data_IF_748103801579
#
_entry.id   IF_748103801579
#
_cell.length_a   1.000
_cell.length_b   1.000
_cell.length_c   1.000
_cell.angle_alpha   90.00
_cell.angle_beta   90.00
_cell.angle_gamma   90.00
#
_symmetry.space_group_name_H-M   'P 1'
#
loop_
_entity.id
_entity.type
_entity.pdbx_description
1 polymer ?
#
# COMPACT_ATOMS: atom_id res chain seq x y z
N UNK A 1 -0.59 -9.95 -31.93
CA UNK A 1 0.67 -9.78 -32.83
C UNK A 1 2.09 -9.24 -31.78
N UNK A 2 2.03 -8.89 -30.63
CA UNK A 2 2.68 -8.39 -29.99
C UNK A 2 3.13 -10.07 -29.01
N UNK A 3 1.94 -10.61 -28.75
CA UNK A 3 1.68 -12.51 -28.10
C UNK A 3 2.27 -13.41 -28.65
N UNK A 4 2.42 -13.22 -30.25
CA UNK A 4 2.90 -13.99 -31.14
C UNK A 4 4.57 -14.01 -31.72
N UNK A 5 5.24 -12.92 -31.06
CA UNK A 5 6.75 -13.36 -31.57
C UNK A 5 7.01 -12.65 -32.97
N UNK A 6 6.47 -11.68 -33.17
CA UNK A 6 6.41 -10.90 -34.92
C UNK A 6 7.77 -10.73 -34.33
N UNK A 7 8.88 -10.72 -35.52
CA UNK A 7 10.10 -10.35 -35.33
C UNK A 7 10.17 -8.62 -35.51
N UNK A 8 8.29 -7.73 -36.36
CA UNK A 8 8.40 -6.74 -36.29
C UNK A 8 7.12 -5.91 -36.39
N UNK A 9 6.22 -6.21 -34.82
CA UNK A 9 5.16 -6.18 -34.63
C UNK A 9 4.42 -4.78 -35.27
N UNK A 10 5.72 -3.54 -35.33
CA UNK A 10 4.78 -2.73 -36.09
C UNK A 10 5.02 -2.47 -37.06
N UNK A 11 5.53 -2.96 -37.93
CA UNK A 11 5.53 -2.66 -39.37
C UNK A 11 4.90 -2.61 -40.51
N UNK A 12 3.25 -2.67 -40.00
CA UNK A 12 2.21 -2.49 -40.72
C UNK A 12 1.64 -1.18 -40.51
N UNK A 13 1.59 -0.94 -39.06
CA UNK A 13 1.14 0.47 -38.70
C UNK A 13 2.15 1.58 -39.15
N UNK A 14 3.10 1.33 -39.43
CA UNK A 14 4.32 2.18 -40.02
C UNK A 14 4.30 2.41 -41.37
N UNK A 15 4.24 1.65 -42.10
CA UNK A 15 3.66 1.65 -43.59
C UNK A 15 2.74 2.28 -43.49
N UNK A 16 1.51 1.80 -43.29
CA UNK A 16 0.27 2.85 -43.11
C UNK A 16 0.16 4.59 -42.69
N UNK A 17 1.15 4.51 -41.65
CA UNK A 17 1.57 5.93 -41.37
C UNK A 17 2.56 6.98 -42.29
N UNK A 18 3.40 5.98 -42.89
CA UNK A 18 4.14 6.54 -43.95
C UNK A 18 3.02 6.92 -45.47
N UNK A 19 2.11 6.41 -45.67
CA UNK A 19 1.15 6.18 -46.43
C UNK A 19 0.23 7.70 -46.07
N UNK A 20 -0.10 7.26 -45.20
CA UNK A 20 -1.02 8.79 -44.55
C UNK A 20 -0.65 9.27 -43.20
N UNK A 21 0.55 10.15 -43.90
CA UNK A 21 1.48 11.18 -42.75
C UNK A 21 0.30 11.82 -41.30
N UNK A 22 -0.55 12.24 -42.13
CA UNK A 22 -2.34 12.90 -41.66
C UNK A 22 -3.02 12.38 -40.35
N UNK A 23 -2.68 10.89 -40.59
CA UNK A 23 -3.76 10.18 -39.67
C UNK A 23 -3.52 9.87 -38.18
N UNK A 24 -3.66 11.30 -37.69
CA UNK A 24 -3.91 11.55 -36.20
C UNK A 24 -4.52 10.46 -35.34
N UNK A 25 -5.61 9.51 -35.83
CA UNK A 25 -6.07 8.67 -35.36
C UNK A 25 -5.06 7.42 -35.02
N UNK A 26 -4.97 7.09 -36.09
CA UNK A 26 -3.78 5.51 -36.27
C UNK A 26 -2.52 5.99 -35.82
N UNK A 27 -2.41 7.34 -35.18
CA UNK A 27 -0.83 8.08 -35.00
C UNK A 27 -1.12 8.17 -33.29
N UNK A 28 -2.41 8.16 -32.95
CA UNK A 28 -2.14 8.47 -31.44
C UNK A 28 -2.49 6.50 -31.27
N UNK A 29 -3.36 5.72 -31.59
CA UNK A 29 -3.16 4.28 -31.49
C UNK A 29 -1.79 3.85 -31.63
N UNK A 30 -0.92 4.18 -32.64
CA UNK A 30 0.30 3.91 -32.50
C UNK A 30 1.42 4.15 -31.36
N UNK A 31 1.53 5.36 -31.02
CA UNK A 31 2.07 6.24 -30.43
C UNK A 31 1.61 5.36 -28.48
N UNK A 32 0.36 5.04 -28.77
CA UNK A 32 -0.49 4.29 -27.24
C UNK A 32 0.27 2.90 -27.03
N UNK A 33 0.49 1.99 -28.03
CA UNK A 33 0.87 0.60 -28.38
C UNK A 33 2.63 0.69 -27.82
N UNK A 34 3.24 1.69 -28.18
CA UNK A 34 4.88 2.07 -28.23
C UNK A 34 4.80 2.34 -26.72
N UNK A 35 4.30 3.02 -25.85
CA UNK A 35 4.51 3.67 -24.54
C UNK A 35 4.70 2.12 -23.48
N UNK A 36 4.60 0.51 -24.28
CA UNK A 36 4.68 -0.86 -23.37
C UNK A 36 6.32 -1.23 -23.94
N UNK A 37 6.55 -0.74 -25.02
CA UNK A 37 7.58 -1.42 -25.81
C UNK A 37 8.59 -0.38 -26.11
N UNK A 38 8.55 1.18 -26.03
CA UNK A 38 9.64 1.75 -26.84
C UNK A 38 8.89 3.52 -26.32
N UNK A 39 9.17 4.00 -25.18
CA UNK A 39 8.82 4.98 -24.78
C UNK A 39 9.76 6.03 -25.41
N UNK A 40 10.28 6.05 -26.08
CA UNK A 40 10.98 7.48 -26.45
C UNK A 40 10.27 7.25 -28.05
N UNK A 41 10.00 6.42 -28.93
CA UNK A 41 9.44 6.36 -30.14
C UNK A 41 7.74 6.82 -29.94
N UNK A 42 7.11 6.05 -28.62
CA UNK A 42 6.08 7.30 -28.13
C UNK A 42 6.04 8.52 -28.23
N UNK A 43 7.65 9.29 -27.16
CA UNK A 43 6.89 10.45 -27.51
C UNK A 43 7.16 11.46 -28.45
N UNK A 44 7.44 10.50 -29.35
CA UNK A 44 8.06 11.18 -30.56
C UNK A 44 6.55 11.26 -31.85
N UNK A 45 5.46 10.32 -31.39
CA UNK A 45 4.30 10.09 -32.04
C UNK A 45 3.37 11.33 -31.53
N UNK A 46 3.59 11.36 -30.07
CA UNK A 46 2.51 12.57 -29.00
C UNK A 46 3.54 13.34 -29.42
N UNK A 47 4.28 14.05 -29.45
CA UNK A 47 4.97 14.92 -29.64
C UNK A 47 4.68 15.69 -31.38
N UNK A 48 4.79 15.04 -32.15
CA UNK A 48 4.08 14.99 -34.35
C UNK A 48 2.51 15.31 -33.71
N UNK A 49 1.92 14.73 -32.85
CA UNK A 49 0.72 15.12 -32.22
C UNK A 49 0.21 16.30 -31.57
N UNK A 50 0.76 16.53 -30.60
CA UNK A 50 0.45 18.16 -30.28
C UNK A 50 0.94 18.76 -30.85
N UNK A 51 2.16 18.99 -31.82
CA UNK A 51 2.76 20.03 -32.74
C UNK A 51 1.33 20.57 -33.44
N UNK A 52 0.12 19.53 -33.94
CA UNK A 52 -0.98 19.53 -34.76
C UNK A 52 -1.89 19.61 -33.79
N UNK A 53 -2.22 19.54 -32.57
CA UNK A 53 -3.00 20.43 -31.64
C UNK A 53 -2.56 20.86 -30.03
N UNK A 54 -1.36 21.83 -30.20
CA UNK A 54 -0.89 22.26 -29.02
C UNK A 54 -1.61 22.55 -27.89
N UNK A 55 -3.16 22.55 -27.47
CA UNK A 55 -3.57 22.84 -26.54
C UNK A 55 -4.46 21.00 -26.09
N UNK A 56 -4.69 20.60 -26.89
CA UNK A 56 -5.15 19.46 -26.44
C UNK A 56 -4.47 18.77 -24.94
N UNK A 57 -5.23 19.12 -23.88
CA UNK A 57 -4.94 18.13 -22.60
C UNK A 57 -4.20 16.88 -22.41
N UNK A 58 -4.92 16.06 -23.02
CA UNK A 58 -4.82 14.47 -22.83
C UNK A 58 -3.21 14.03 -23.87
N UNK A 59 -3.18 15.15 -24.93
CA UNK A 59 -1.51 15.18 -25.85
C UNK A 59 -0.64 15.58 -24.52
N UNK A 60 -0.97 16.83 -24.29
CA UNK A 60 -0.06 17.31 -22.82
C UNK A 60 0.51 16.73 -21.92
N UNK A 61 -0.97 16.13 -21.00
CA UNK A 61 -0.59 15.27 -20.18
C UNK A 61 0.20 13.94 -20.65
N UNK A 62 0.27 13.12 -21.51
CA UNK A 62 0.40 11.86 -22.28
C UNK A 62 1.82 12.10 -22.13
N UNK A 63 2.45 13.58 -22.90
CA UNK A 63 3.73 14.07 -23.06
C UNK A 63 4.63 14.16 -21.51
N UNK A 64 3.40 14.85 -20.67
CA UNK A 64 4.60 15.09 -19.35
C UNK A 64 4.44 13.33 -18.88
N UNK A 65 3.41 12.90 -18.53
CA UNK A 65 3.69 11.21 -17.98
C UNK A 65 5.20 10.24 -18.84
N UNK A 66 4.75 10.48 -20.05
CA UNK A 66 5.99 9.88 -21.32
C UNK A 66 7.26 10.00 -20.50
N UNK A 67 7.66 11.56 -20.61
CA UNK A 67 8.56 12.23 -20.51
C UNK A 67 9.42 12.30 -19.08
N UNK A 68 8.29 11.88 -18.12
CA UNK A 68 8.88 11.47 -16.30
C UNK A 68 9.34 10.27 -16.61
N UNK A 69 8.64 9.14 -17.06
CA UNK A 69 9.05 7.58 -17.27
C UNK A 69 10.48 7.21 -17.75
N UNK A 70 10.49 8.01 -19.05
CA UNK A 70 12.35 8.32 -19.17
C UNK A 70 12.89 9.07 -18.74
N UNK A 71 12.94 9.35 -17.53
CA UNK A 71 13.70 10.40 -16.84
C UNK A 71 13.98 12.24 -17.15
N UNK A 72 13.06 12.73 -18.02
CA UNK A 72 13.40 13.27 -18.78
C UNK A 72 12.01 14.92 -17.77
N UNK A 73 12.87 15.22 -16.78
CA UNK A 73 11.42 15.48 -15.82
C UNK A 73 11.49 17.22 -16.15
N UNK A 74 12.80 17.53 -16.73
CA UNK A 74 12.35 18.81 -17.48
C UNK A 74 10.92 19.10 -18.06
N UNK A 75 11.49 18.28 -19.30
CA UNK A 75 10.51 18.66 -20.87
C UNK A 75 9.25 17.92 -19.54
N UNK A 76 8.89 17.12 -19.06
CA UNK A 76 7.10 16.65 -18.10
C UNK A 76 6.96 17.61 -17.27
N UNK A 77 7.99 18.77 -16.65
CA UNK A 77 7.36 19.99 -16.00
C UNK A 77 6.61 20.85 -16.92
N UNK A 78 7.74 21.00 -18.57
CA UNK A 78 7.19 22.14 -19.39
C UNK A 78 5.74 21.95 -19.50
N UNK A 79 5.44 20.30 -19.79
CA UNK A 79 4.61 20.23 -20.30
C UNK A 79 2.77 20.15 -19.23
N UNK A 80 3.24 20.08 -17.70
CA UNK A 80 2.78 20.42 -16.94
C UNK A 80 2.22 21.57 -16.59
N UNK A 81 3.11 22.82 -17.37
CA UNK A 81 3.12 24.05 -16.69
C UNK A 81 2.14 24.63 -18.14
N UNK A 82 2.24 24.05 -18.94
CA UNK A 82 1.05 24.24 -20.28
C UNK A 82 -0.14 24.17 -20.03
N UNK A 83 -0.28 22.63 -19.12
CA UNK A 83 -1.93 22.41 -18.38
C UNK A 83 -2.16 23.55 -17.57
N UNK A 84 -0.88 23.70 -16.76
CA UNK A 84 -2.02 25.00 -15.64
C UNK A 84 -2.05 26.59 -16.25
N UNK A 85 -1.22 26.65 -17.54
CA UNK A 85 -1.68 27.86 -18.89
C UNK A 85 -2.78 28.06 -18.86
N UNK A 86 -2.97 26.82 -19.38
CA UNK A 86 -4.45 26.72 -20.61
C UNK A 86 -5.89 26.47 -19.13
N UNK A 87 -5.41 26.06 -17.76
CA UNK A 87 -6.36 26.28 -16.67
C UNK A 87 -7.14 24.39 -16.94
N UNK A 88 -5.89 23.53 -17.47
CA UNK A 88 -6.60 22.04 -17.72
C UNK A 88 -6.01 21.38 -16.88
N UNK A 89 -6.53 20.59 -16.11
CA UNK A 89 -6.34 19.23 -15.39
C UNK A 89 -5.50 19.56 -14.42
N UNK A 90 -5.76 20.89 -13.72
CA UNK A 90 -4.98 21.50 -12.64
C UNK A 90 -4.69 20.46 -11.25
N UNK A 91 -5.62 20.17 -10.92
CA UNK A 91 -5.40 19.33 -9.91
C UNK A 91 -3.76 17.78 -10.53
N UNK A 92 -3.72 17.34 -11.53
CA UNK A 92 -3.31 16.33 -12.12
C UNK A 92 -1.46 17.21 -12.43
N UNK A 93 -2.17 18.22 -13.18
CA UNK A 93 -0.61 18.95 -13.14
C UNK A 93 -0.16 19.23 -11.63
N UNK A 94 -0.40 20.05 -11.07
CA UNK A 94 -0.31 20.31 -9.52
C UNK A 94 0.84 18.45 -9.03
N UNK A 95 -0.14 17.76 -8.71
CA UNK A 95 0.20 16.97 -8.53
C UNK A 95 1.62 16.32 -8.94
N UNK A 96 1.40 15.95 -10.40
CA UNK A 96 2.51 15.64 -10.97
C UNK A 96 4.13 16.70 -11.02
N UNK A 97 3.87 18.14 -10.85
CA UNK A 97 4.78 18.82 -10.17
C UNK A 97 5.42 18.67 -8.92
N UNK A 98 4.46 18.05 -8.03
CA UNK A 98 4.92 17.95 -6.84
C UNK A 98 5.36 16.62 -6.27
N UNK A 99 5.19 15.78 -7.32
CA UNK A 99 5.90 15.00 -7.33
C UNK A 99 7.20 14.81 -8.25
N UNK A 100 7.75 15.61 -9.26
CA UNK A 100 8.99 15.79 -10.17
C UNK A 100 9.64 16.87 -8.43
N UNK A 101 9.10 18.04 -8.27
CA UNK A 101 9.76 18.42 -7.00
C UNK A 101 10.14 17.33 -5.50
N UNK A 102 9.34 16.87 -5.31
CA UNK A 102 9.67 15.80 -4.09
C UNK A 102 10.86 14.66 -4.59
N UNK A 103 10.88 14.14 -6.01
CA UNK A 103 11.96 13.41 -6.27
C UNK A 103 13.53 13.79 -6.65
N UNK A 104 13.70 15.81 -6.86
CA UNK A 104 14.80 16.36 -7.18
C UNK A 104 14.93 16.63 -5.37
N UNK A 105 13.92 16.19 -4.49
CA UNK A 105 14.47 16.74 -2.81
C UNK A 105 14.38 18.52 -3.13
N UNK A 106 13.14 18.90 -3.77
CA UNK A 106 12.58 20.02 -3.25
C UNK A 106 11.28 20.07 -2.36
N UNK A 107 11.44 19.91 -1.01
CA UNK A 107 9.96 19.49 -0.57
C UNK A 107 9.61 20.35 -0.29
N UNK A 108 9.66 22.04 -0.19
CA UNK A 108 9.10 23.21 -0.06
C UNK A 108 8.07 23.36 -1.60
N UNK A 109 8.83 23.12 -2.32
CA UNK A 109 7.98 23.54 -3.90
C UNK A 109 7.35 22.24 -3.87
N UNK A 110 7.68 20.56 -3.84
CA UNK A 110 6.15 19.67 -3.60
C UNK A 110 5.25 19.87 -2.67
N UNK A 111 5.50 20.60 -1.42
CA UNK A 111 4.47 21.01 -0.84
C UNK A 111 3.63 21.92 -1.27
N UNK A 112 3.87 23.23 -1.83
CA UNK A 112 3.66 24.15 -2.71
C UNK A 112 2.48 23.38 -3.30
N UNK A 113 3.10 22.86 -4.35
CA UNK A 113 2.15 21.96 -5.17
C UNK A 113 1.03 21.00 -4.68
N UNK A 114 1.19 19.96 -4.10
CA UNK A 114 0.42 19.23 -3.40
C UNK A 114 -0.63 20.29 -2.80
N UNK A 115 -0.35 21.31 -1.85
CA UNK A 115 -1.56 22.24 -1.60
C UNK A 115 -2.50 22.60 -2.63
N UNK A 116 -2.08 22.50 -3.63
CA UNK A 116 -3.13 23.05 -4.79
C UNK A 116 -3.73 22.13 -5.26
N UNK A 117 -3.53 20.59 -5.07
CA UNK A 117 -4.79 20.05 -5.53
C UNK A 117 -5.86 19.60 -4.80
N UNK A 118 -7.12 20.05 -5.55
CA UNK A 118 -8.63 20.16 -5.16
C UNK A 118 -8.71 18.35 -4.95
N UNK A 119 -10.30 18.31 -4.50
CA UNK A 119 -11.29 16.84 -4.36
C UNK A 119 -11.19 16.66 -5.87
N UNK A 120 -9.78 15.67 -6.31
CA UNK A 120 -9.64 15.02 -7.38
C UNK A 120 -9.43 13.48 -7.18
N UNK A 121 -9.33 12.62 -8.37
CA UNK A 121 -8.47 11.49 -7.95
C UNK A 121 -7.17 11.42 -7.17
N UNK A 122 -6.17 12.75 -7.66
CA UNK A 122 -5.16 12.95 -6.82
C UNK A 122 -4.87 13.00 -5.57
N UNK A 123 -5.83 13.68 -5.04
CA UNK A 123 -6.14 14.29 -3.68
C UNK A 123 -5.70 13.60 -2.35
N UNK A 124 -6.40 12.71 -2.25
CA UNK A 124 -5.58 11.56 -1.37
C UNK A 124 -4.42 11.17 -1.57
N UNK A 125 -3.90 10.90 -2.53
CA UNK A 125 -2.19 11.23 -3.12
C UNK A 125 -1.08 12.06 -2.15
N UNK A 126 -1.68 13.02 -2.83
CA UNK A 126 -1.52 14.73 -2.63
C UNK A 126 -1.23 14.64 -1.71
N UNK A 127 -2.27 14.77 -0.62
CA UNK A 127 -2.56 15.06 1.01
C UNK A 127 -1.47 13.89 1.85
N UNK A 128 -1.41 12.73 1.41
CA UNK A 128 -0.09 11.78 2.17
C UNK A 128 1.28 11.87 1.99
N UNK A 129 1.16 12.56 0.71
CA UNK A 129 3.05 13.12 0.40
C UNK A 129 2.82 14.05 0.89
N UNK A 130 2.10 14.82 1.10
CA UNK A 130 2.19 16.35 1.98
C UNK A 130 2.39 16.43 3.54
N UNK A 131 1.61 15.41 4.07
CA UNK A 131 1.95 15.25 5.31
C UNK A 131 3.07 14.37 5.86
N UNK A 132 3.48 13.29 5.08
CA UNK A 132 4.73 12.53 4.91
C UNK A 132 6.01 13.65 4.56
N UNK A 133 5.96 14.45 3.94
CA UNK A 133 7.07 15.82 4.25
C UNK A 133 7.30 16.37 5.27
N UNK A 134 6.02 16.84 5.84
CA UNK A 134 5.38 18.24 6.47
C UNK A 134 6.11 17.26 7.92
N UNK A 135 5.67 15.98 8.50
CA UNK A 135 6.00 15.34 8.97
C UNK A 135 7.88 14.87 9.19
N UNK A 136 8.28 14.47 8.52
CA UNK A 136 9.30 14.67 8.17
C UNK A 136 10.25 15.62 8.06
N UNK A 137 10.06 16.50 8.06
CA UNK A 137 10.92 17.79 8.52
C UNK A 137 10.53 18.21 10.01
N UNK A 138 9.30 17.88 11.14
CA UNK A 138 9.35 17.85 12.20
C UNK A 138 8.07 18.81 12.50
N UNK A 139 7.59 19.33 11.19
CA UNK A 139 6.27 20.17 11.35
C UNK A 139 5.12 19.67 11.63
N UNK A 140 4.72 19.31 12.74
CA UNK A 140 3.58 18.48 13.28
C UNK A 140 2.38 18.95 12.99
N UNK A 141 2.74 20.37 13.74
CA UNK A 141 1.92 21.30 13.80
C UNK A 141 1.07 22.09 12.75
N UNK A 142 2.05 22.09 11.71
CA UNK A 142 1.59 22.71 10.58
C UNK A 142 0.76 21.39 9.77
N UNK A 143 1.13 20.09 9.33
CA UNK A 143 0.64 19.27 9.43
C UNK A 143 -1.21 19.08 9.50
N UNK A 144 -1.42 19.32 10.82
CA UNK A 144 -2.15 19.10 11.54
C UNK A 144 -3.33 19.97 11.25
N UNK A 145 -2.78 21.31 11.43
CA UNK A 145 -3.69 22.37 10.81
C UNK A 145 -4.29 22.44 9.18
N UNK A 146 -3.27 21.97 8.48
CA UNK A 146 -3.66 22.03 7.31
C UNK A 146 -4.65 20.77 6.88
N UNK A 147 -4.70 19.29 8.03
CA UNK A 147 -5.49 18.33 7.82
C UNK A 147 -7.30 19.00 7.96
N UNK A 148 -6.84 19.71 9.21
CA UNK A 148 -8.11 20.47 9.49
C UNK A 148 -8.62 21.25 9.22
N UNK A 149 -8.21 22.27 8.43
CA UNK A 149 -8.60 22.77 7.06
C UNK A 149 -9.09 22.06 6.15
N UNK A 150 -8.21 20.81 5.96
CA UNK A 150 -8.93 20.23 4.63
C UNK A 150 -10.24 19.39 4.74
N UNK A 151 -10.92 18.83 6.30
CA UNK A 151 -11.56 18.46 6.45
C UNK A 151 -12.61 19.48 7.20
N UNK A 152 -12.11 20.84 6.93
CA UNK A 152 -13.46 22.08 6.66
C UNK A 152 -14.21 22.29 5.04
N UNK A 153 -13.02 22.14 4.29
CA UNK A 153 -13.53 22.31 3.33
C UNK A 153 -13.80 21.39 2.21
N UNK A 154 -13.41 20.14 2.96
CA UNK A 154 -14.41 18.65 2.19
C UNK A 154 -14.63 18.15 2.74
N UNK A 155 -16.08 18.34 3.46
CA UNK A 155 -16.63 17.31 4.13
C UNK A 155 -17.28 16.08 3.89
N UNK A 156 -17.20 15.30 2.58
CA UNK A 156 -17.39 14.45 1.79
C UNK A 156 -15.84 13.66 2.06
N UNK A 157 -14.70 14.15 2.61
CA UNK A 157 -13.35 13.63 2.46
C UNK A 157 -12.90 13.44 3.89
N UNK A 158 -13.61 13.49 4.66
CA UNK A 158 -13.33 13.76 6.25
C UNK A 158 -12.53 12.60 6.43
N UNK A 159 -13.77 11.62 6.53
CA UNK A 159 -13.18 9.94 7.29
C UNK A 159 -11.64 9.70 6.53
N UNK A 160 -11.51 9.86 5.37
CA UNK A 160 -10.30 9.36 4.27
C UNK A 160 -8.75 10.63 4.90
N UNK A 161 -9.35 11.74 5.02
CA UNK A 161 -8.00 12.49 5.83
C UNK A 161 -7.94 12.38 7.31
N UNK A 162 -8.89 12.09 7.92
CA UNK A 162 -8.68 11.31 9.24
C UNK A 162 -7.39 10.24 9.20
N UNK A 163 -8.20 9.35 8.73
CA UNK A 163 -7.60 7.82 8.04
C UNK A 163 -6.05 8.31 7.94
N UNK A 164 -5.80 8.83 6.84
CA UNK A 164 -4.03 9.56 6.42
C UNK A 164 -3.64 10.20 7.65
N UNK A 165 -4.02 11.25 8.32
CA UNK A 165 -3.21 12.19 9.10
C UNK A 165 -2.91 10.97 10.13
N UNK A 166 -3.88 10.20 10.81
CA UNK A 166 -3.48 9.22 12.12
C UNK A 166 -2.72 7.84 11.72
N UNK A 167 -3.01 7.81 10.61
CA UNK A 167 -1.34 6.70 9.42
C UNK A 167 -0.38 7.42 9.70
N UNK A 168 -0.22 8.52 8.89
CA UNK A 168 1.27 9.30 9.17
C UNK A 168 1.77 9.67 10.51
N UNK A 169 0.82 9.79 11.12
CA UNK A 169 1.32 10.31 12.55
C UNK A 169 1.82 8.94 13.35
N UNK A 170 1.07 7.15 12.73
CA UNK A 170 1.73 5.86 13.80
C UNK A 170 2.61 5.91 13.06
N UNK A 171 3.20 6.26 11.58
CA UNK A 171 4.56 5.32 10.75
C UNK A 171 5.19 6.49 11.56
N UNK A 172 5.16 7.88 12.10
CA UNK A 172 6.22 8.47 12.78
C UNK A 172 6.56 7.97 14.02
N UNK A 173 5.71 7.38 14.27
CA UNK A 173 6.00 7.03 15.57
C UNK A 173 5.12 8.00 16.89
N UNK A 174 4.79 9.06 16.38
CA UNK A 174 3.37 9.88 16.87
C UNK A 174 2.24 8.91 17.47
N UNK A 175 2.45 8.05 18.09
CA UNK A 175 1.05 6.89 18.85
C UNK A 175 -0.39 7.85 19.54
N UNK A 176 0.33 8.77 20.12
CA UNK A 176 -0.67 9.45 21.32
C UNK A 176 -1.07 10.15 20.36
N UNK A 177 -0.59 11.28 19.48
CA UNK A 177 -1.16 12.44 18.28
C UNK A 177 -2.51 11.33 17.03
N UNK A 178 -1.77 9.93 16.62
CA UNK A 178 -2.40 9.27 16.34
C UNK A 178 -4.08 8.85 16.91
N UNK A 179 -3.68 8.79 17.80
CA UNK A 179 -4.62 7.94 19.03
C UNK A 179 -5.87 8.95 18.75
N UNK A 180 -5.18 10.70 19.35
CA UNK A 180 -6.17 12.01 19.49
C UNK A 180 -6.65 12.03 18.13
N UNK A 181 -6.24 11.79 17.43
CA UNK A 181 -6.65 12.19 16.01
C UNK A 181 -8.03 11.10 15.58
N UNK A 182 -7.95 10.08 15.95
CA UNK A 182 -9.13 8.62 15.61
C UNK A 182 -9.77 9.10 16.65
N UNK A 183 -9.18 9.46 18.04
CA UNK A 183 -10.75 9.59 18.83
C UNK A 183 -11.69 10.57 18.35
N UNK A 184 -10.93 11.70 18.07
CA UNK A 184 -11.94 13.02 17.59
C UNK A 184 -12.68 12.54 16.02
N UNK A 185 -11.75 12.04 15.13
CA UNK A 185 -12.47 11.08 14.17
C UNK A 185 -13.81 10.42 14.53
N UNK A 186 -13.93 9.37 16.01
CA UNK A 186 -14.77 8.86 15.90
C UNK A 186 -16.01 9.93 16.93
N UNK A 187 -15.81 10.63 17.57
CA UNK A 187 -16.75 11.53 18.06
C UNK A 187 -17.48 12.20 16.80
N UNK A 188 -16.59 12.12 15.61
CA UNK A 188 -17.66 13.10 14.22
C UNK A 188 -18.71 11.87 13.70
N UNK A 189 -17.46 10.62 13.78
CA UNK A 189 -17.99 9.86 12.36
C UNK A 189 -18.48 8.51 13.27
N UNK A 190 -19.14 8.30 14.57
CA UNK A 190 -19.00 7.02 15.35
C UNK A 190 -19.56 5.60 14.44
N UNK A 191 -19.97 5.96 13.08
CA UNK A 191 -20.29 4.55 12.64
C UNK A 191 -18.94 4.12 11.84
N UNK A 192 -18.05 4.81 11.43
CA UNK A 192 -17.19 4.59 10.89
C UNK A 192 -16.44 3.05 11.12
N UNK A 193 -16.34 2.50 10.04
CA UNK A 193 -15.52 0.83 10.68
C UNK A 193 -14.49 1.12 10.09
N UNK A 194 -13.55 1.68 9.49
CA UNK A 194 -12.47 1.84 8.51
C UNK A 194 -11.51 2.96 9.87
N UNK A 195 -12.43 3.99 10.28
CA UNK A 195 -11.32 4.56 11.60
C UNK A 195 -11.70 3.41 12.92
N UNK A 196 -12.74 3.25 12.80
CA UNK A 196 -12.37 1.94 14.20
C UNK A 196 -11.48 0.93 14.15
N UNK A 197 -11.01 0.38 12.95
CA UNK A 197 -10.29 -0.63 12.41
C UNK A 197 -8.83 0.06 12.79
N UNK A 198 -8.94 1.11 12.48
CA UNK A 198 -7.38 1.76 12.39
C UNK A 198 -7.39 2.27 14.06
N UNK A 199 -7.76 2.69 14.72
CA UNK A 199 -7.83 2.28 16.71
C UNK A 199 -7.87 1.59 16.98
N UNK A 200 -8.34 0.59 16.42
CA UNK A 200 -7.84 -0.96 17.44
C UNK A 200 -6.59 -1.23 17.03
N UNK A 201 -6.02 -1.19 15.40
CA UNK A 201 -4.55 -1.72 15.25
C UNK A 201 -3.72 -0.58 16.47
N UNK A 202 -3.83 0.70 16.75
CA UNK A 202 -2.81 1.32 16.99
C UNK A 202 -3.18 0.74 18.53
N UNK A 203 -4.21 0.46 19.30
CA UNK A 203 -4.59 0.28 20.25
C UNK A 203 -3.78 -0.87 20.82
N UNK A 204 -3.86 -2.13 19.78
CA UNK A 204 -2.81 -3.60 19.97
C UNK A 204 -1.59 -3.17 19.83
N UNK A 205 -1.40 -2.07 19.52
CA UNK A 205 0.24 -1.65 18.97
C UNK A 205 0.58 -0.92 20.45
N UNK A 206 -0.11 -0.36 20.90
CA UNK A 206 0.21 -0.20 22.51
C UNK A 206 -0.35 -0.86 23.43
N UNK A 207 -0.49 -2.04 23.41
CA UNK A 207 -0.73 -2.92 24.40
C UNK A 207 -2.17 -2.87 25.13
N UNK A 208 -3.18 -1.95 24.45
CA UNK A 208 -4.58 -1.60 24.90
C UNK A 208 -5.22 -2.76 24.95
N UNK A 209 -5.31 -3.58 25.08
CA UNK A 209 -6.01 -4.63 24.38
C UNK A 209 -7.68 -4.67 24.21
N UNK A 210 -8.04 -3.74 25.24
CA UNK A 210 -9.45 -3.74 25.20
C UNK A 210 -10.24 -2.81 25.08
N UNK A 211 -9.18 -1.60 24.20
CA UNK A 211 -9.90 -0.69 23.42
C UNK A 211 -9.50 -1.44 21.89
N UNK A 212 -8.84 -2.88 21.53
CA UNK A 212 -8.48 -3.30 20.64
C UNK A 212 -9.72 -4.08 19.93
N UNK A 213 -10.67 -5.00 21.26
CA UNK A 213 -11.53 -5.90 21.30
C UNK A 213 -12.70 -5.06 21.46
N UNK A 214 -12.65 -4.12 22.25
CA UNK A 214 -14.15 -3.08 21.75
C UNK A 214 -14.26 -2.30 20.49
N UNK A 215 -13.12 -1.91 19.73
CA UNK A 215 -13.66 -1.06 18.44
C UNK A 215 -13.86 -2.90 17.14
N UNK A 216 -13.44 -3.77 17.42
CA UNK A 216 -13.55 -4.62 16.58
C UNK A 216 -14.83 -5.54 17.08
N UNK A 217 -14.88 -6.03 18.14
CA UNK A 217 -17.05 -6.18 18.31
C UNK A 217 -17.48 -5.24 18.29
N UNK A 218 -17.62 -3.98 18.19
CA UNK A 218 -18.49 -2.79 17.50
C UNK A 218 -18.86 -2.65 15.98
N UNK A 219 -17.03 -2.96 14.90
CA UNK A 219 -17.61 -3.02 13.70
C UNK A 219 -18.35 -4.75 13.35
N UNK A 220 -17.74 -5.68 14.14
CA UNK A 220 -18.42 -6.72 14.10
C UNK A 220 -20.07 -6.76 14.71
N UNK A 221 -20.50 -6.24 15.63
CA UNK A 221 -21.56 -6.19 15.59
C UNK A 221 -22.66 -5.48 14.41
N UNK A 222 -22.54 -4.65 13.94
CA UNK A 222 -22.84 -3.71 12.71
C UNK A 222 -22.70 -4.32 11.47
N UNK A 223 -21.22 -5.58 11.16
CA UNK A 223 -21.29 -6.09 10.23
C UNK A 223 -20.63 -7.37 10.13
N UNK A 224 -22.02 -8.13 10.83
CA UNK A 224 -21.43 -9.53 11.45
C UNK A 224 -20.18 -10.57 10.25
N UNK A 225 -20.55 -10.08 9.12
CA UNK A 225 -19.76 -11.05 7.93
C UNK A 225 -18.67 -10.18 7.38
N UNK A 226 -18.19 -9.03 8.22
CA UNK A 226 -16.62 -8.49 8.01
C UNK A 226 -15.77 -9.18 8.54
N UNK A 227 -15.20 -10.01 6.99
CA UNK A 227 -14.14 -10.97 7.65
C UNK A 227 -12.50 -10.62 7.87
N UNK A 228 -12.61 -9.47 7.59
CA UNK A 228 -11.23 -8.44 7.85
C UNK A 228 -10.75 -8.23 9.89
N UNK A 229 -12.11 -7.47 10.10
CA UNK A 229 -12.67 -7.38 11.98
C UNK A 229 -12.79 -8.53 12.34
N UNK A 230 -13.41 -10.01 12.05
CA UNK A 230 -13.07 -11.01 12.27
C UNK A 230 -12.28 -11.86 12.56
N UNK A 231 -11.42 -11.88 11.83
CA UNK A 231 -9.71 -12.30 11.92
C UNK A 231 -8.75 -11.19 12.59
N UNK A 232 -8.64 -10.60 12.64
CA UNK A 232 -8.55 -9.44 13.35
C UNK A 232 -8.37 -9.53 14.91
N UNK A 233 -9.75 -9.59 15.46
CA UNK A 233 -9.84 -9.85 16.40
C UNK A 233 -9.87 -11.54 17.25
N UNK A 234 -10.07 -12.48 15.90
CA UNK A 234 -9.64 -13.77 16.45
C UNK A 234 -8.13 -13.96 16.29
N UNK A 235 -7.16 -13.13 15.29
CA UNK A 235 -5.60 -13.42 15.44
C UNK A 235 -5.16 -13.02 16.54
N UNK A 236 -5.07 -11.57 17.76
CA UNK A 236 -5.12 -10.88 18.43
C UNK A 236 -5.64 -11.82 19.74
N UNK A 237 -6.62 -12.44 20.09
CA UNK A 237 -6.82 -13.36 21.09
C UNK A 237 -6.04 -14.44 21.20
N UNK A 238 -6.07 -15.26 19.88
CA UNK A 238 -5.22 -16.07 19.93
C UNK A 238 -3.40 -15.71 20.50
N UNK A 239 -3.16 -14.63 19.63
CA UNK A 239 -1.49 -14.38 19.94
C UNK A 239 -1.24 -14.16 21.69
N UNK A 240 -2.56 -13.08 21.74
CA UNK A 240 -2.40 -12.46 23.04
C UNK A 240 -3.03 -13.18 24.25
N UNK A 241 -3.95 -13.75 24.07
CA UNK A 241 -4.72 -14.38 25.44
C UNK A 241 -4.68 -15.89 25.12
N UNK A 242 -5.30 -16.52 25.93
CA UNK A 242 -5.93 -18.01 26.18
C UNK A 242 -6.96 -18.58 25.57
N UNK A 243 -7.84 -17.30 24.61
CA UNK A 243 -8.89 -17.59 24.15
C UNK A 243 -9.61 -18.54 23.38
N UNK A 244 -8.31 -19.03 22.96
CA UNK A 244 -8.10 -20.06 21.68
C UNK A 244 -9.58 -21.09 21.11
N UNK A 245 -10.07 -21.16 22.06
CA UNK A 245 -11.66 -21.51 21.40
C UNK A 245 -12.54 -20.56 20.29
N UNK A 246 -12.73 -18.98 21.62
CA UNK A 246 -13.62 -17.96 20.60
C UNK A 246 -12.54 -17.39 19.59
N UNK A 247 -11.33 -17.63 19.77
CA UNK A 247 -10.42 -17.23 18.36
C UNK A 247 -10.83 -18.22 17.24
N UNK A 248 -10.85 -19.25 17.53
CA UNK A 248 -11.25 -20.04 15.88
C UNK A 248 -12.51 -20.32 15.70
N UNK A 249 -13.74 -19.92 16.62
CA UNK A 249 -14.96 -19.77 16.20
C UNK A 249 -14.71 -18.08 14.93
N UNK A 250 -14.50 -16.93 15.25
CA UNK A 250 -13.99 -16.00 14.88
C UNK A 250 -13.01 -16.09 13.28
N UNK A 251 -12.04 -16.19 13.17
CA UNK A 251 -11.54 -17.12 12.26
C UNK A 251 -11.65 -17.93 11.01
N UNK A 252 -12.97 -18.87 11.55
CA UNK A 252 -13.52 -20.07 11.51
C UNK A 252 -14.42 -19.29 10.18
N UNK A 253 -15.59 -18.21 10.60
CA UNK A 253 -16.38 -17.17 10.49
C UNK A 253 -15.34 -16.41 9.42
N UNK A 254 -14.05 -15.76 9.52
CA UNK A 254 -13.35 -15.03 8.34
C UNK A 254 -13.09 -16.13 7.04
N UNK A 255 -12.64 -17.28 7.39
CA UNK A 255 -12.33 -18.22 6.90
C UNK A 255 -13.54 -18.88 5.41
N UNK A 256 -14.97 -18.90 6.16
CA UNK A 256 -15.82 -18.93 5.55
C UNK A 256 -16.04 -17.75 4.46
N UNK A 257 -15.83 -16.61 4.71
CA UNK A 257 -16.12 -15.61 4.04
C UNK A 257 -14.99 -15.09 2.66
N UNK A 258 -13.80 -15.90 3.03
CA UNK A 258 -12.60 -15.39 2.52
C UNK A 258 -11.99 -16.53 2.32
N UNK A 259 -12.06 -17.86 2.00
CA UNK A 259 -11.37 -18.92 1.91
C UNK A 259 -9.80 -18.92 1.60
N UNK A 260 -9.59 -18.34 0.43
CA UNK A 260 -8.48 -17.84 0.28
C UNK A 260 -7.53 -16.95 0.43
N UNK A 261 -8.13 -16.02 1.62
CA UNK A 261 -7.57 -14.78 1.85
C UNK A 261 -6.15 -15.40 2.67
N UNK A 262 -4.18 -14.88 2.61
CA UNK A 262 -3.37 -15.17 3.15
C UNK A 262 -3.48 -15.02 4.37
N UNK A 263 -3.97 -14.35 4.94
CA UNK A 263 -3.82 -13.49 6.11
C UNK A 263 -5.36 -14.29 7.03
N UNK A 264 -5.95 -14.65 6.17
CA UNK A 264 -6.80 -15.66 7.42
C UNK A 264 -6.26 -16.96 7.26
N UNK A 265 -5.61 -17.50 6.51
CA UNK A 265 -5.00 -18.65 6.47
C UNK A 265 -4.01 -18.59 6.86
N UNK A 266 -3.18 -18.22 7.47
CA UNK A 266 -2.34 -17.86 8.43
C UNK A 266 -2.61 -17.67 10.18
N UNK A 267 -3.86 -16.93 9.97
CA UNK A 267 -4.34 -16.54 11.73
C UNK A 267 -5.14 -18.29 12.11
N UNK A 268 -5.51 -18.99 10.49
CA UNK A 268 -6.37 -20.26 10.95
C UNK A 268 -5.04 -21.39 11.53
N UNK A 269 -4.26 -20.97 11.11
CA UNK A 269 -2.62 -22.16 11.31
C UNK A 269 -2.18 -21.97 12.76
N UNK A 270 -2.05 -20.66 12.93
CA UNK A 270 -2.12 -20.27 14.31
C UNK A 270 -2.67 -20.16 15.07
N UNK A 271 -4.19 -20.13 14.96
CA UNK A 271 -4.67 -20.39 15.94
C UNK A 271 -5.24 -22.38 16.49
N UNK A 272 -4.80 -23.05 15.19
CA UNK A 272 -4.64 -24.60 15.07
C UNK A 272 -3.63 -25.06 16.29
N UNK A 273 -2.12 -24.39 16.05
CA UNK A 273 -0.84 -24.18 16.70
C UNK A 273 -1.54 -24.11 17.83
N UNK A 274 -1.83 -23.23 18.27
CA UNK A 274 -2.02 -23.04 20.39
C UNK A 274 -3.08 -23.28 20.42
N UNK A 275 -4.17 -24.61 19.75
CA UNK A 275 -4.51 -25.59 20.25
C UNK A 275 -4.08 -27.07 19.78
N UNK A 276 -3.03 -26.90 19.93
CA UNK A 276 -2.30 -28.05 19.82
C UNK A 276 -2.68 -28.82 19.15
N UNK A 277 -2.89 -28.39 17.80
CA UNK A 277 -3.29 -29.21 16.54
C UNK A 277 -2.69 -29.03 15.02
N UNK A 278 -1.05 -29.45 15.47
CA UNK A 278 0.10 -29.04 14.71
C UNK A 278 -0.21 -29.42 12.99
N UNK A 279 -0.81 -30.82 12.59
CA UNK A 279 -1.03 -31.06 11.23
C UNK A 279 -1.38 -30.40 10.30
N UNK A 280 -3.10 -29.87 11.54
CA UNK A 280 -4.01 -29.12 10.40
C UNK A 280 -3.45 -27.97 10.81
N UNK A 281 -2.68 -27.42 11.52
CA UNK A 281 -1.90 -25.57 11.74
C UNK A 281 -1.35 -25.92 10.10
N UNK A 282 -0.30 -27.03 10.22
CA UNK A 282 0.97 -26.64 8.73
C UNK A 282 0.17 -26.85 7.41
N UNK A 283 -0.97 -27.16 7.63
CA UNK A 283 -1.58 -27.47 6.24
C UNK A 283 -2.08 -25.83 5.81
N UNK A 284 -2.83 -24.93 6.60
CA UNK A 284 -3.05 -24.22 6.50
C UNK A 284 -2.06 -22.90 6.49
N UNK A 285 -0.69 -22.68 7.45
CA UNK A 285 0.30 -22.04 7.24
C UNK A 285 0.82 -22.57 5.69
N UNK A 286 0.92 -23.93 5.67
CA UNK A 286 1.80 -23.66 4.27
C UNK A 286 0.90 -23.35 2.99
N UNK A 287 -0.25 -22.89 2.92
CA UNK A 287 -1.09 -22.50 2.30
C UNK A 287 -0.84 -20.90 2.02
N UNK A 288 -0.61 -20.42 2.66
CA UNK A 288 -1.01 -19.37 3.51
C UNK A 288 0.45 -18.65 3.03
N UNK A 289 1.25 -19.88 3.39
CA UNK A 289 2.83 -19.13 2.79
C UNK A 289 3.16 -19.54 1.41
N UNK A 290 2.83 -20.50 0.49
CA UNK A 290 2.83 -20.30 -0.92
C UNK A 290 1.98 -19.32 -1.48
N UNK A 291 0.67 -18.66 -1.05
CA UNK A 291 0.32 -17.57 -1.75
C UNK A 291 0.74 -16.08 -1.49
N UNK A 292 1.48 -16.06 0.11
CA UNK A 292 2.32 -14.88 0.13
C UNK A 292 3.47 -15.03 1.04
N UNK A 293 4.32 -15.25 1.14
CA UNK A 293 5.46 -15.68 1.51
C UNK A 293 6.55 -14.23 2.00
N UNK A 294 5.39 -13.81 3.21
CA UNK A 294 5.55 -12.62 4.24
C UNK A 294 6.36 -13.50 5.09
N UNK A 295 7.65 -12.70 6.07
CA UNK A 295 8.25 -13.33 6.96
C UNK A 295 7.49 -13.20 8.36
N UNK A 296 6.41 -12.75 8.25
CA UNK A 296 5.19 -13.30 9.63
C UNK A 296 4.86 -14.25 9.06
N UNK A 297 4.20 -14.90 7.98
CA UNK A 297 3.92 -16.06 7.78
C UNK A 297 5.06 -17.40 7.99
N UNK A 298 6.38 -16.79 7.66
CA UNK A 298 7.48 -18.05 7.92
C UNK A 298 7.83 -18.02 9.30
N UNK A 299 7.72 -17.31 9.72
CA UNK A 299 7.68 -16.88 11.64
C UNK A 299 6.78 -18.14 11.69
N UNK A 300 5.71 -17.88 11.55
CA UNK A 300 4.48 -19.19 12.04
C UNK A 300 4.44 -20.32 11.79
N UNK A 301 4.41 -20.45 10.52
CA UNK A 301 5.16 -21.53 9.41
C UNK A 301 6.25 -22.38 9.92
N UNK A 302 7.48 -21.96 10.29
CA UNK A 302 8.80 -22.34 10.44
C UNK A 302 8.53 -22.33 12.49
N UNK A 303 8.00 -21.87 13.06
CA UNK A 303 7.52 -22.28 14.38
C UNK A 303 7.10 -23.94 15.04
N UNK A 304 5.61 -23.62 13.93
CA UNK A 304 4.82 -25.46 13.68
C UNK A 304 5.79 -26.29 13.52
N UNK A 305 6.77 -26.04 12.09
CA UNK A 305 7.64 -27.21 11.59
C UNK A 305 8.55 -27.24 12.72
N UNK A 306 8.96 -26.22 13.37
CA UNK A 306 10.44 -26.53 14.34
C UNK A 306 9.84 -27.96 15.52
N UNK A 307 8.26 -26.85 16.37
CA UNK A 307 7.77 -27.98 17.56
C UNK A 307 7.45 -28.66 16.90
N UNK A 308 6.81 -29.56 15.59
CA UNK A 308 6.52 -30.42 15.08
C UNK A 308 7.65 -31.85 14.67
N UNK A 309 9.15 -31.31 14.85
CA UNK A 309 10.21 -31.88 14.69
C UNK A 309 10.84 -31.83 13.30
N UNK A 310 10.22 -30.82 12.36
CA UNK A 310 10.63 -30.65 10.84
C UNK A 310 11.85 -29.12 10.48
N UNK A 311 12.48 -29.54 11.78
CA UNK A 311 13.50 -28.65 11.63
C UNK A 311 14.79 -28.14 10.83
N UNK A 312 14.75 -29.18 9.70
CA UNK A 312 15.30 -28.78 8.52
C UNK A 312 14.06 -28.31 7.53
N UNK A 313 13.59 -28.55 7.71
CA UNK A 313 11.91 -27.68 6.84
C UNK A 313 11.84 -26.15 7.54
N UNK A 314 11.89 -25.85 8.76
CA UNK A 314 11.76 -24.70 9.71
C UNK A 314 12.87 -24.13 8.86
N UNK A 315 14.57 -24.27 9.27
CA UNK A 315 15.28 -23.61 8.69
C UNK A 315 15.68 -22.63 7.41
N UNK A 316 14.69 -24.07 6.56
CA UNK A 316 14.78 -23.47 5.08
C UNK A 316 13.81 -22.40 4.89
N UNK A 317 12.42 -22.12 5.44
CA UNK A 317 11.56 -21.29 5.59
C UNK A 317 12.13 -19.81 6.03
N UNK A 318 12.85 -20.33 7.64
CA UNK A 318 13.36 -18.74 7.92
C UNK A 318 14.62 -17.92 7.40
N UNK A 319 15.70 -18.96 6.76
CA UNK A 319 16.81 -18.55 6.01
C UNK A 319 15.89 -17.61 4.87
N UNK A 320 14.68 -18.45 3.99
CA UNK A 320 14.14 -17.97 3.06
C UNK A 320 13.42 -16.56 3.13
N UNK A 321 12.77 -16.26 4.62
CA UNK A 321 12.30 -15.00 4.94
C UNK A 321 13.38 -13.93 5.67
N UNK A 322 15.00 -14.12 6.29
CA UNK A 322 15.45 -13.45 6.54
C UNK A 322 16.09 -13.05 5.43
N UNK A 323 16.97 -13.64 4.26
CA UNK A 323 17.24 -13.21 3.14
C UNK A 323 16.55 -12.10 2.82
N UNK A 324 15.05 -11.88 2.77
CA UNK A 324 14.21 -10.97 2.06
C UNK A 324 14.11 -9.68 3.27
N UNK A 325 13.67 -9.71 4.74
CA UNK A 325 13.96 -9.43 6.07
C UNK A 325 14.85 -9.43 7.11
N UNK A 326 15.74 -9.12 7.21
CA UNK A 326 16.99 -9.73 8.10
C UNK A 326 16.26 -9.27 9.61
N UNK A 327 15.52 -8.21 9.77
CA UNK A 327 15.23 -7.73 10.78
C UNK A 327 13.64 -7.35 11.20
N UNK A 328 13.17 -8.31 10.03
CA UNK A 328 11.74 -8.46 11.08
C UNK A 328 11.44 -8.86 12.28
N UNK A 329 10.61 -8.34 13.08
CA UNK A 329 10.15 -8.01 13.98
C UNK A 329 9.94 -9.50 14.83
N UNK A 330 8.84 -9.93 14.26
CA UNK A 330 7.80 -11.09 14.80
C UNK A 330 9.17 -12.20 14.29
N UNK A 331 9.72 -12.45 13.23
CA UNK A 331 10.50 -13.29 12.87
C UNK A 331 12.15 -13.67 13.87
N UNK A 332 12.57 -11.99 13.95
CA UNK A 332 13.68 -12.21 14.85
C UNK A 332 13.42 -12.57 16.25
N UNK A 333 12.17 -11.98 16.74
CA UNK A 333 11.63 -12.54 18.41
C UNK A 333 11.39 -14.00 18.39
N UNK A 334 10.80 -14.17 17.55
CA UNK A 334 10.27 -16.02 17.37
C UNK A 334 11.53 -16.60 17.15
N UNK A 335 12.88 -16.59 16.67
CA UNK A 335 13.71 -17.02 16.70
C UNK A 335 14.86 -16.87 18.09
N UNK A 336 14.58 -15.63 18.78
CA UNK A 336 15.32 -15.31 20.00
C UNK A 336 14.47 -16.43 21.25
N UNK A 337 13.24 -16.09 21.35
CA UNK A 337 12.25 -17.13 22.24
C UNK A 337 12.60 -18.29 21.52
N UNK A 338 12.83 -19.42 20.49
CA UNK A 338 12.89 -20.42 20.72
C UNK A 338 14.26 -21.17 20.66
N UNK A 339 15.11 -19.80 20.96
CA UNK A 339 17.08 -20.40 21.17
C UNK A 339 17.86 -20.75 20.49
N UNK A 340 17.07 -20.20 18.88
CA UNK A 340 17.82 -20.56 17.48
C UNK A 340 18.90 -19.42 17.33
N UNK A 341 19.90 -20.65 17.35
CA UNK A 341 21.47 -19.36 17.49
C UNK A 341 21.97 -19.90 16.19
N UNK A 342 21.63 -20.30 15.34
CA UNK A 342 21.87 -21.59 13.98
C UNK A 342 20.64 -21.69 12.62
N UNK A 343 21.08 -21.69 11.93
CA UNK A 343 19.81 -22.93 10.62
C UNK A 343 20.86 -23.24 9.73
N UNK A 344 20.65 -24.52 9.74
CA UNK A 344 21.26 -25.52 8.50
C UNK A 344 22.94 -25.69 8.88
N UNK A 345 23.37 -25.12 10.29
CA UNK A 345 24.61 -25.66 10.79
C UNK A 345 25.51 -23.91 10.58
N UNK A 346 24.72 -22.58 9.75
CA UNK A 346 25.21 -21.34 9.66
C UNK A 346 24.76 -20.49 11.05
N UNK A 347 26.18 -19.85 11.51
CA UNK A 347 25.18 -19.13 12.93
C UNK A 347 24.18 -17.81 12.27
N UNK A 348 23.24 -17.50 13.67
CA UNK A 348 22.76 -16.06 12.93
C UNK A 348 22.81 -15.03 13.73
N UNK A 349 23.04 -14.13 12.80
CA UNK A 349 23.72 -12.76 13.56
C UNK A 349 22.10 -12.13 13.87
N UNK A 350 21.50 -12.66 14.76
CA UNK A 350 20.02 -11.77 15.13
C UNK A 350 20.55 -10.47 15.99
N UNK A 351 20.31 -8.77 15.77
CA UNK A 351 20.70 -7.77 15.96
C UNK A 351 20.20 -8.16 17.74
N UNK A 352 20.74 -6.85 18.44
CA UNK A 352 20.19 -7.24 19.99
C UNK A 352 18.87 -6.38 19.75
#
# INVERSE_FOLDING_TARGET
>A
LLRQGARDPFRRVERALAAAPGDTRLRLQYGRLLTSTDMAAAREQFEILSAQSPRDEDLLMSLALINREIGDDARAETYLRQLLDLGQRQDEAHYFLGRIAEDAGNFETAVSHYRQVGESREFASASSRLGQILISAGKFDECRAWFARQRESYPGRREQLFGIEAELLREAGALKESMAVLNAALAEIPESASLRYARSMLGEQQDDLALMESDLRAIIARDPDNATALNALGYSLANRTERYSEAYELISRALALSPDEPAILDSMGWVLYRKGRYEEALDYLTRAYAAFPDPEVAAHLGEVLWVSGKTGAASTVWQGALRKDPDHEVLVSTLKRLGITSLNGEPLELGD
#
